data_IF_204376400927
#
_entry.id   IF_204376400927
#
_cell.length_a   1.000
_cell.length_b   1.000
_cell.length_c   1.000
_cell.angle_alpha   90.00
_cell.angle_beta   90.00
_cell.angle_gamma   90.00
#
_symmetry.space_group_name_H-M   'P 1'
#
loop_
_entity.id
_entity.type
_entity.pdbx_description
1 polymer ?
#
# COMPACT_ATOMS: atom_id res chain seq x y z
N UNK A 1 2.29 32.57 -19.31
CA UNK A 1 2.94 31.89 -18.73
C UNK A 1 1.91 31.34 -17.81
N UNK A 2 0.94 30.94 -17.59
CA UNK A 2 -0.33 30.86 -16.97
C UNK A 2 0.06 29.73 -15.58
N UNK A 3 0.60 30.57 -14.44
CA UNK A 3 0.86 29.56 -13.50
C UNK A 3 -0.49 28.63 -12.93
N UNK A 4 -0.65 27.82 -13.58
CA UNK A 4 -1.47 26.36 -13.14
C UNK A 4 -0.87 25.97 -11.97
N UNK A 5 -0.74 26.63 -10.69
CA UNK A 5 -0.87 25.92 -9.61
C UNK A 5 -2.43 25.85 -9.16
N UNK A 6 -2.62 24.03 -9.46
CA UNK A 6 -3.39 23.74 -8.74
C UNK A 6 -4.01 24.02 -7.62
N UNK A 7 -5.36 24.24 -7.46
CA UNK A 7 -5.68 24.73 -5.87
C UNK A 7 -5.05 23.51 -5.47
N UNK A 8 -4.52 23.35 -3.93
CA UNK A 8 -4.27 22.34 -3.08
C UNK A 8 -5.76 22.13 -2.56
N UNK A 9 -6.53 21.40 -3.41
CA UNK A 9 -8.07 20.28 -2.69
C UNK A 9 -7.01 20.02 -1.50
N UNK A 10 -8.11 20.20 -0.36
CA UNK A 10 -8.27 19.55 0.94
C UNK A 10 -8.89 17.89 0.07
N UNK A 11 -7.49 16.96 0.46
CA UNK A 11 -7.33 15.68 -0.44
C UNK A 11 -7.78 15.32 0.87
N UNK A 12 -8.70 14.57 1.59
CA UNK A 12 -8.77 13.50 2.96
C UNK A 12 -7.51 12.66 2.93
N UNK A 13 -6.95 12.17 1.78
CA UNK A 13 -6.01 10.99 1.62
C UNK A 13 -4.53 12.09 1.49
N UNK A 14 -3.62 11.12 1.78
CA UNK A 14 -2.13 11.85 1.40
C UNK A 14 -2.03 11.65 -0.19
N UNK A 15 -1.20 12.12 -0.54
CA UNK A 15 -0.93 12.48 -1.89
C UNK A 15 -0.14 11.10 -2.85
N UNK A 16 0.24 10.82 -1.68
CA UNK A 16 0.77 9.36 -2.00
C UNK A 16 0.28 8.02 -1.58
N UNK A 17 -1.16 8.38 -1.23
CA UNK A 17 -2.11 7.30 -1.33
C UNK A 17 -3.01 7.44 -2.64
N UNK A 18 -2.50 8.24 -3.82
CA UNK A 18 -3.33 8.46 -5.07
C UNK A 18 -2.66 7.37 -6.25
N UNK A 19 -3.67 6.91 -6.09
CA UNK A 19 -3.39 5.12 -7.29
C UNK A 19 -3.40 6.28 -8.39
N UNK A 20 -2.47 6.12 -9.38
CA UNK A 20 -2.45 6.58 -10.59
C UNK A 20 -3.61 5.39 -11.69
N UNK A 21 -4.15 6.13 -12.32
CA UNK A 21 -5.54 5.90 -13.48
C UNK A 21 -4.75 5.58 -14.25
N UNK A 22 -3.21 5.09 -14.63
CA UNK A 22 -2.46 4.37 -15.66
C UNK A 22 -2.21 3.02 -15.01
N UNK A 23 -2.34 1.99 -15.77
CA UNK A 23 -1.63 0.51 -15.66
C UNK A 23 -0.02 0.55 -14.97
N UNK A 24 0.12 0.37 -13.60
CA UNK A 24 1.69 0.16 -13.08
C UNK A 24 1.74 -1.20 -12.72
N UNK A 25 3.27 -1.60 -13.21
CA UNK A 25 3.75 -2.96 -13.03
C UNK A 25 3.75 -3.13 -11.08
N UNK A 26 3.61 -4.73 -10.72
CA UNK A 26 3.77 -4.87 -8.85
C UNK A 26 5.10 -4.15 -8.16
N UNK A 27 6.60 -4.11 -9.30
CA UNK A 27 7.41 -3.62 -8.65
C UNK A 27 7.52 -1.86 -8.67
N UNK A 28 6.83 -1.13 -9.60
CA UNK A 28 6.28 -0.23 -9.40
C UNK A 28 5.59 0.42 -8.36
N UNK A 29 4.46 -0.48 -7.65
CA UNK A 29 3.60 -0.11 -6.84
C UNK A 29 3.76 -0.59 -5.86
N UNK A 30 4.97 -0.97 -5.47
CA UNK A 30 6.00 -1.77 -4.24
C UNK A 30 6.49 -0.76 -4.07
N UNK A 31 7.03 0.23 -4.69
CA UNK A 31 7.95 1.34 -4.19
C UNK A 31 7.42 2.64 -4.13
N UNK A 32 5.97 2.60 -4.45
CA UNK A 32 4.89 3.81 -4.14
C UNK A 32 5.47 3.85 -2.46
N UNK A 33 5.01 5.00 -1.87
CA UNK A 33 4.70 5.50 -0.69
C UNK A 33 3.50 6.68 -0.17
N UNK A 34 2.78 6.06 0.49
CA UNK A 34 1.58 6.57 1.02
C UNK A 34 1.76 7.85 1.81
N UNK A 35 3.20 8.08 2.70
CA UNK A 35 3.68 8.89 3.59
C UNK A 35 5.44 8.48 3.38
N UNK A 36 5.95 9.86 3.16
CA UNK A 36 7.09 10.92 3.43
C UNK A 36 7.48 11.81 3.66
N UNK A 37 7.50 12.27 4.95
CA UNK A 37 6.95 13.45 5.71
C UNK A 37 7.95 13.21 7.25
N UNK A 38 8.52 13.97 7.86
CA UNK A 38 8.86 13.98 9.12
C UNK A 38 7.89 13.91 9.90
N UNK A 39 8.18 12.97 11.19
CA UNK A 39 6.55 12.92 12.55
C UNK A 39 7.16 14.25 13.32
N UNK A 40 6.14 14.28 14.17
CA UNK A 40 5.92 15.35 15.52
C UNK A 40 7.01 15.28 16.28
N UNK A 41 8.63 14.70 16.05
CA UNK A 41 9.83 14.21 16.77
C UNK A 41 10.84 14.92 15.86
N UNK A 42 10.32 15.03 14.49
CA UNK A 42 11.28 14.84 13.40
C UNK A 42 11.61 14.19 12.37
N UNK A 43 11.93 13.18 13.13
CA UNK A 43 12.02 11.54 12.41
C UNK A 43 11.30 11.69 11.07
N UNK A 44 11.86 11.52 10.37
CA UNK A 44 11.81 11.54 8.80
C UNK A 44 10.98 9.64 8.83
N UNK A 45 9.98 9.42 8.30
CA UNK A 45 9.10 8.13 8.46
C UNK A 45 8.79 8.12 6.59
N UNK A 46 8.78 6.93 6.74
CA UNK A 46 8.37 6.62 5.04
C UNK A 46 7.25 5.34 5.41
N UNK A 47 5.89 5.22 4.84
CA UNK A 47 4.92 4.57 4.51
C UNK A 47 4.79 3.59 3.19
N UNK A 48 5.03 2.98 3.10
CA UNK A 48 4.16 2.22 1.82
C UNK A 48 2.76 2.24 1.76
N UNK A 49 2.56 2.36 0.67
CA UNK A 49 1.30 2.42 0.11
C UNK A 49 0.57 1.04 -0.23
N UNK A 50 1.54 0.24 -0.84
CA UNK A 50 1.38 -1.03 -1.18
C UNK A 50 2.26 -1.81 -0.35
N UNK A 51 1.54 -3.30 0.34
CA UNK A 51 2.52 -4.47 0.64
C UNK A 51 2.41 -5.69 -0.74
N UNK A 52 3.71 -5.54 -1.30
CA UNK A 52 3.94 -7.03 -1.75
C UNK A 52 3.55 -7.96 -1.13
N UNK A 53 3.28 -8.82 -1.38
CA UNK A 53 2.72 -10.75 -1.37
C UNK A 53 3.15 -11.24 -2.08
N UNK A 54 3.58 -12.83 -2.17
CA UNK A 54 4.11 -13.28 -2.60
C UNK A 54 2.70 -14.42 -2.44
N UNK A 55 2.21 -15.10 -3.41
CA UNK A 55 1.29 -16.52 -3.24
C UNK A 55 1.52 -17.82 -3.59
N UNK A 56 1.25 -18.54 -2.52
CA UNK A 56 1.66 -20.19 -2.95
C UNK A 56 1.62 -20.47 -3.93
N UNK A 57 1.07 -20.01 -5.25
CA UNK A 57 1.18 -20.62 -6.61
C UNK A 57 2.51 -19.81 -7.12
N UNK A 58 3.30 -18.94 -6.59
CA UNK A 58 4.12 -18.09 -7.33
C UNK A 58 3.71 -16.73 -7.60
N UNK A 59 2.25 -16.33 -7.67
CA UNK A 59 1.65 -14.95 -8.17
C UNK A 59 2.15 -14.33 -7.31
N UNK A 60 2.39 -13.00 -7.92
CA UNK A 60 3.04 -12.04 -6.96
C UNK A 60 2.22 -10.40 -7.00
N UNK A 61 1.59 -10.13 -6.23
CA UNK A 61 1.00 -8.97 -6.22
C UNK A 61 1.50 -7.79 -5.09
N UNK A 62 0.69 -6.69 -5.75
CA UNK A 62 1.13 -5.33 -4.67
C UNK A 62 -0.21 -5.30 -3.99
N UNK A 63 -0.46 -4.86 -2.89
CA UNK A 63 -2.02 -4.99 -2.50
C UNK A 63 -2.12 -3.47 -1.59
N UNK A 64 -3.36 -2.61 -2.02
CA UNK A 64 -3.17 -0.99 -1.68
C UNK A 64 -3.50 -1.30 -0.04
N UNK A 65 -3.01 -0.34 1.10
CA UNK A 65 -3.04 -0.66 2.17
C UNK A 65 -4.62 -0.38 2.93
N UNK A 66 -5.26 0.46 2.12
CA UNK A 66 -6.42 1.28 2.60
C UNK A 66 -7.73 0.26 1.62
N UNK A 67 -7.57 0.17 0.15
CA UNK A 67 -8.55 -0.45 -0.87
C UNK A 67 -8.79 -1.71 -0.54
N UNK A 68 -7.54 -2.69 -0.45
CA UNK A 68 -7.34 -4.08 -0.36
C UNK A 68 -7.37 -4.73 0.92
N UNK A 69 -7.84 -3.97 1.63
CA UNK A 69 -7.69 -3.96 3.49
C UNK A 69 -8.21 -5.41 4.07
N UNK A 70 -9.73 -5.87 3.03
CA UNK A 70 -9.84 -7.25 3.28
C UNK A 70 -9.02 -8.64 2.32
N UNK A 71 -8.76 -8.49 1.24
CA UNK A 71 -7.47 -9.38 0.71
C UNK A 71 -6.09 -9.73 1.86
N UNK A 72 -5.67 -8.51 1.97
CA UNK A 72 -4.59 -8.38 3.25
C UNK A 72 -5.10 -9.00 4.53
N UNK A 73 -6.49 -9.04 5.19
CA UNK A 73 -6.54 -9.45 6.21
C UNK A 73 -6.91 -11.28 5.75
N UNK A 74 -6.99 -11.45 4.67
CA UNK A 74 -7.28 -13.10 4.07
C UNK A 74 -5.89 -13.36 3.91
N UNK A 75 -4.77 -13.03 3.46
CA UNK A 75 -3.23 -13.44 3.13
C UNK A 75 -2.87 -13.67 4.39
N UNK A 76 -3.24 -12.82 5.63
CA UNK A 76 -2.70 -12.85 6.86
C UNK A 76 -3.41 -13.89 7.75
N UNK A 77 -4.62 -14.05 7.44
CA UNK A 77 -4.86 -15.52 7.83
C UNK A 77 -4.85 -16.70 7.23
N UNK A 78 -4.49 -16.83 6.12
CA UNK A 78 -3.79 -17.79 5.56
C UNK A 78 -2.23 -18.01 5.93
N UNK A 79 -1.67 -17.24 5.82
CA UNK A 79 0.04 -17.31 6.60
C UNK A 79 -0.01 -18.18 7.69
N UNK A 80 -1.43 -17.96 8.81
CA UNK A 80 -1.64 -18.25 9.93
C UNK A 80 -2.18 -19.17 10.24
N UNK A 81 -2.60 -20.41 9.18
CA UNK A 81 -3.06 -21.45 9.15
C UNK A 81 -1.91 -22.48 9.28
N UNK A 82 -2.26 -23.85 9.82
CA UNK A 82 -1.33 -24.98 9.32
C UNK A 82 -2.06 -25.93 7.42
N UNK A 83 -1.42 -26.90 7.57
CA UNK A 83 -2.11 -28.13 6.75
C UNK A 83 -3.56 -28.36 6.87
N UNK A 84 -4.29 -28.66 8.09
CA UNK A 84 -5.06 -28.62 8.51
C UNK A 84 -6.04 -27.81 8.89
N UNK A 85 -5.74 -26.55 9.02
CA UNK A 85 -6.85 -25.16 8.78
C UNK A 85 -6.53 -24.88 10.11
N UNK A 86 -5.99 -25.09 11.23
CA UNK A 86 -5.64 -24.60 12.62
C UNK A 86 -4.77 -23.30 12.49
N UNK A 87 -5.24 -22.25 13.63
CA UNK A 87 -4.39 -21.24 13.62
C UNK A 87 -3.35 -21.65 14.40
N UNK A 88 -2.07 -21.00 13.72
CA UNK A 88 -0.66 -20.69 14.62
C UNK A 88 -0.92 -19.33 15.41
N UNK A 89 -0.19 -19.75 16.43
CA UNK A 89 -0.32 -18.48 17.74
C UNK A 89 1.35 -17.59 18.05
#
# INVERSE_FOLDING_TARGET
MEDNKEKETHRAVNPGDVISEEPETVEEKTQQLAVDSPDITGEQIQVPAFFGVKEPDGEEKALHHVRDAEEISDVIRQARVDEEGNRIW
#
